data_IF_034960612145
#
_entry.id   IF_034960612145
#
_cell.length_a   1.000
_cell.length_b   1.000
_cell.length_c   1.000
_cell.angle_alpha   90.00
_cell.angle_beta   90.00
_cell.angle_gamma   90.00
#
_symmetry.space_group_name_H-M   'P 1'
#
loop_
_entity.id
_entity.type
_entity.pdbx_description
1 polymer ?
#
# COMPACT_ATOMS: atom_id res chain seq x y z
N UNK A 1 -33.06 35.83 -27.26
CA UNK A 1 -31.86 34.65 -27.29
C UNK A 1 -31.02 34.91 -26.16
N UNK A 2 -31.16 34.64 -24.88
CA UNK A 2 -31.26 33.41 -24.25
C UNK A 2 -29.87 32.73 -24.13
N UNK A 3 -29.31 32.79 -23.46
CA UNK A 3 -29.06 31.74 -21.78
C UNK A 3 -28.28 30.45 -22.22
N UNK A 4 -27.16 30.16 -22.10
CA UNK A 4 -27.10 29.73 -20.55
C UNK A 4 -26.05 29.42 -19.85
N UNK A 5 -25.76 29.73 -18.63
CA UNK A 5 -24.80 29.23 -17.59
C UNK A 5 -24.24 28.17 -18.00
N UNK A 6 -22.91 28.12 -17.38
CA UNK A 6 -22.48 27.36 -16.39
C UNK A 6 -20.72 27.18 -15.75
N UNK A 7 -20.25 27.93 -15.23
CA UNK A 7 -20.41 27.33 -13.60
C UNK A 7 -19.89 25.86 -13.42
N UNK A 8 -18.29 26.25 -12.79
CA UNK A 8 -18.15 25.26 -12.54
C UNK A 8 -17.52 24.05 -12.54
N UNK A 9 -16.15 23.47 -12.95
CA UNK A 9 -15.51 22.48 -12.33
C UNK A 9 -13.82 22.35 -12.45
N UNK A 10 -13.45 23.30 -11.27
CA UNK A 10 -11.89 23.53 -11.18
C UNK A 10 -12.21 21.93 -10.52
N UNK A 11 -11.57 20.59 -11.31
CA UNK A 11 -10.71 19.34 -11.07
C UNK A 11 -10.06 19.65 -10.71
N UNK A 12 -9.87 20.09 -9.02
CA UNK A 12 -8.39 20.18 -9.13
C UNK A 12 -7.80 18.89 -8.65
N UNK A 13 -6.88 18.93 -9.78
CA UNK A 13 -5.54 17.48 -9.91
C UNK A 13 -5.54 17.63 -7.95
N UNK A 14 -5.81 16.31 -7.81
CA UNK A 14 -5.57 15.82 -6.36
C UNK A 14 -3.85 15.20 -6.55
N UNK A 15 -2.93 15.82 -6.78
CA UNK A 15 -1.76 15.54 -6.83
C UNK A 15 -2.14 14.18 -5.65
N UNK A 16 -1.27 13.01 -6.04
CA UNK A 16 -1.73 11.49 -5.36
C UNK A 16 -0.36 11.95 -4.41
N UNK A 17 -0.95 12.78 -3.33
CA UNK A 17 0.00 13.15 -2.11
C UNK A 17 0.78 11.45 -1.49
N UNK A 18 2.47 11.36 -2.08
CA UNK A 18 2.56 10.14 -2.19
C UNK A 18 1.97 9.49 -0.92
N UNK A 19 1.97 8.45 -1.61
CA UNK A 19 1.60 7.16 -0.29
C UNK A 19 2.61 6.93 0.58
N UNK A 20 2.51 7.42 1.86
CA UNK A 20 3.84 7.37 2.44
C UNK A 20 4.09 5.56 2.69
N UNK A 21 4.54 5.00 1.35
CA UNK A 21 4.26 2.78 1.45
C UNK A 21 5.73 2.84 2.09
N UNK A 22 5.18 2.96 3.26
CA UNK A 22 6.37 1.75 4.47
C UNK A 22 6.78 0.56 3.97
N UNK A 23 8.33 1.35 4.26
CA UNK A 23 9.07 -0.05 3.80
C UNK A 23 9.33 -0.84 4.33
N UNK A 24 9.10 -2.09 3.74
CA UNK A 24 9.45 -3.46 3.97
C UNK A 24 10.15 -3.27 4.74
N UNK A 25 9.83 -4.14 6.22
CA UNK A 25 10.70 -4.86 6.87
C UNK A 25 12.23 -5.78 7.29
N UNK A 26 12.86 -5.58 7.58
CA UNK A 26 13.11 -7.18 7.61
C UNK A 26 12.50 -8.17 8.93
N UNK A 27 12.67 -9.04 8.12
CA UNK A 27 12.38 -10.56 9.73
C UNK A 27 12.14 -11.70 9.46
N UNK A 28 11.23 -12.63 9.67
CA UNK A 28 11.34 -14.07 9.54
C UNK A 28 10.27 -14.76 9.01
N UNK A 29 10.09 -16.09 7.96
CA UNK A 29 9.15 -16.86 7.35
C UNK A 29 8.50 -17.45 8.60
N UNK A 30 7.23 -17.29 9.52
CA UNK A 30 6.36 -18.03 10.05
C UNK A 30 6.83 -19.28 10.26
N UNK A 31 6.62 -19.93 9.00
CA UNK A 31 6.90 -21.34 8.47
C UNK A 31 8.36 -22.07 8.35
N UNK A 32 9.07 -21.51 7.73
CA UNK A 32 10.64 -22.15 7.01
C UNK A 32 11.46 -21.34 8.15
N UNK A 33 11.48 -20.06 9.21
CA UNK A 33 12.46 -19.90 9.60
C UNK A 33 12.93 -18.64 9.22
N UNK A 34 13.02 -18.66 7.80
CA UNK A 34 14.33 -17.90 7.04
C UNK A 34 13.85 -16.41 6.75
N UNK A 35 15.11 -15.68 7.02
CA UNK A 35 14.92 -14.12 6.49
C UNK A 35 14.36 -13.70 5.08
N UNK A 36 13.52 -12.73 5.71
CA UNK A 36 12.94 -12.48 4.24
C UNK A 36 12.41 -11.02 4.32
N UNK A 37 12.39 -10.18 3.27
CA UNK A 37 11.48 -8.74 3.55
C UNK A 37 10.27 -9.18 4.06
N UNK A 38 9.04 -8.52 4.69
CA UNK A 38 7.89 -8.42 5.15
C UNK A 38 7.36 -7.26 4.82
N UNK A 39 6.44 -7.21 4.03
CA UNK A 39 5.03 -5.99 3.46
C UNK A 39 4.19 -6.25 4.52
N UNK A 40 3.59 -4.55 4.72
CA UNK A 40 2.40 -4.15 5.30
C UNK A 40 1.48 -5.34 4.87
N UNK A 41 0.50 -5.96 5.44
CA UNK A 41 -0.32 -6.76 4.35
C UNK A 41 0.26 -8.10 4.25
N UNK A 42 -0.22 -8.68 3.19
CA UNK A 42 -0.25 -10.12 2.54
C UNK A 42 1.31 -10.47 2.38
N UNK A 43 2.18 -11.45 2.85
CA UNK A 43 3.60 -11.63 2.37
C UNK A 43 3.48 -13.19 1.97
N UNK A 44 4.46 -13.48 1.01
CA UNK A 44 4.98 -14.90 0.58
C UNK A 44 5.88 -14.76 0.09
N UNK A 45 6.31 -16.00 1.31
CA UNK A 45 7.66 -16.29 1.39
C UNK A 45 8.31 -16.77 0.04
N UNK A 46 9.51 -16.28 0.20
CA UNK A 46 10.02 -16.96 -1.35
C UNK A 46 10.69 -17.83 -1.39
N UNK A 47 10.86 -18.44 0.06
CA UNK A 47 11.73 -19.58 0.29
C UNK A 47 11.06 -20.63 0.29
N UNK A 48 9.57 -21.00 1.21
CA UNK A 48 8.79 -21.66 0.96
C UNK A 48 7.26 -21.88 0.52
N UNK A 49 7.32 -20.74 -0.52
CA UNK A 49 6.25 -19.98 -0.79
C UNK A 49 4.70 -20.12 0.35
N UNK A 50 5.42 -20.29 1.78
CA UNK A 50 3.67 -19.89 2.41
C UNK A 50 3.27 -18.33 2.62
N UNK A 51 2.13 -18.02 2.57
CA UNK A 51 1.38 -17.02 2.54
C UNK A 51 0.89 -16.71 3.96
N UNK A 52 0.97 -15.17 4.13
CA UNK A 52 1.00 -14.59 5.49
C UNK A 52 0.41 -13.18 5.42
N UNK A 53 -0.74 -13.13 6.57
CA UNK A 53 -0.85 -11.67 6.66
C UNK A 53 0.38 -11.10 7.90
N UNK A 54 1.07 -10.06 7.57
CA UNK A 54 1.75 -9.62 8.94
C UNK A 54 1.05 -8.18 9.96
N UNK A 55 0.91 -8.25 11.02
CA UNK A 55 0.49 -7.53 11.79
C UNK A 55 1.60 -6.11 12.12
N UNK A 56 1.92 -5.77 11.60
CA UNK A 56 2.71 -4.79 11.63
C UNK A 56 2.04 -3.06 11.74
N UNK A 57 2.10 -2.94 13.27
CA UNK A 57 1.19 -1.49 13.53
C UNK A 57 1.75 -0.03 12.71
N UNK A 58 0.28 0.44 12.25
CA UNK A 58 1.06 1.43 11.83
C UNK A 58 1.11 2.55 12.71
N UNK A 59 2.25 2.46 13.82
CA UNK A 59 2.61 3.50 14.66
C UNK A 59 3.17 5.32 13.72
#
# INVERSE_FOLDING_TARGET
MEELVMAADKETEKKPNPLKIRKPIHGRCPRCNRPMMINYGLNRCPNCGFIFKSNLKLN
#
